data_IF_562814671705
#
_entry.id   IF_562814671705
#
_cell.length_a   1.000
_cell.length_b   1.000
_cell.length_c   1.000
_cell.angle_alpha   90.00
_cell.angle_beta   90.00
_cell.angle_gamma   90.00
#
_symmetry.space_group_name_H-M   'P 1'
#
loop_
_entity.id
_entity.type
_entity.pdbx_description
1 polymer ?
#
# COMPACT_ATOMS: atom_id res chain seq x y z
N UNK A 1 -6.22 4.72 -13.00
CA UNK A 1 -6.74 5.29 -14.37
C UNK A 1 -5.74 4.41 -15.07
N UNK A 2 -4.17 4.32 -14.68
CA UNK A 2 -3.08 3.91 -15.81
C UNK A 2 -3.03 2.67 -15.31
N UNK A 3 -3.69 1.85 -14.70
CA UNK A 3 -3.42 0.40 -13.99
C UNK A 3 -2.82 -0.64 -15.47
N UNK A 4 -2.07 -1.01 -15.69
CA UNK A 4 -1.72 -2.24 -16.36
C UNK A 4 -1.40 -1.53 -17.93
N UNK A 5 -0.98 0.00 -17.59
CA UNK A 5 -0.43 0.49 -19.25
C UNK A 5 1.12 0.91 -19.25
N UNK A 6 1.58 1.20 -20.13
CA UNK A 6 2.71 1.77 -20.10
C UNK A 6 3.45 2.97 -19.61
N UNK A 7 2.49 4.05 -18.86
CA UNK A 7 2.52 4.74 -17.82
C UNK A 7 2.00 4.63 -16.18
N UNK A 8 2.06 3.34 -15.68
CA UNK A 8 1.56 2.75 -14.72
C UNK A 8 3.31 2.02 -14.22
N UNK A 9 3.87 2.61 -13.34
CA UNK A 9 5.09 2.38 -13.07
C UNK A 9 5.34 1.20 -12.23
N UNK A 10 4.09 0.77 -11.62
CA UNK A 10 3.90 -0.69 -10.58
C UNK A 10 3.36 -2.04 -11.33
N UNK A 11 3.25 -1.68 -12.68
CA UNK A 11 2.82 -2.87 -13.68
C UNK A 11 3.40 -4.06 -13.95
N UNK A 12 3.81 -5.28 -13.51
CA UNK A 12 4.62 -5.95 -13.81
C UNK A 12 4.22 -6.62 -15.42
N UNK A 13 3.75 -6.15 -16.46
CA UNK A 13 3.64 -7.05 -17.71
C UNK A 13 4.93 -5.88 -18.49
N UNK A 14 5.65 -4.95 -17.73
CA UNK A 14 6.56 -3.84 -18.94
C UNK A 14 7.87 -4.16 -17.58
N UNK A 15 8.04 -5.53 -17.67
CA UNK A 15 9.03 -5.42 -16.68
C UNK A 15 9.23 -7.02 -16.65
N UNK A 16 10.65 -7.16 -16.59
CA UNK A 16 11.09 -8.81 -17.18
C UNK A 16 11.41 -9.23 -15.71
N UNK A 17 11.20 -8.89 -14.68
CA UNK A 17 10.95 -9.25 -13.20
C UNK A 17 11.10 -8.42 -12.10
N UNK A 18 10.55 -8.86 -10.93
CA UNK A 18 10.42 -7.95 -9.82
C UNK A 18 11.19 -6.93 -9.79
N UNK A 19 12.64 -7.00 -9.80
CA UNK A 19 13.65 -6.08 -9.39
C UNK A 19 13.31 -5.57 -10.28
N UNK A 20 13.42 -5.34 -11.77
CA UNK A 20 13.39 -4.30 -12.73
C UNK A 20 11.77 -3.19 -12.89
N UNK A 21 11.00 -3.95 -11.92
CA UNK A 21 10.10 -3.48 -11.51
C UNK A 21 9.64 -1.97 -10.32
N UNK A 22 10.43 -3.16 -9.37
CA UNK A 22 10.68 -1.93 -8.48
C UNK A 22 11.43 -1.03 -8.64
N UNK A 23 13.06 -1.18 -9.42
CA UNK A 23 13.70 -0.29 -9.83
C UNK A 23 12.90 0.90 -10.39
N UNK A 24 11.94 0.45 -11.26
CA UNK A 24 10.93 1.31 -12.33
C UNK A 24 10.09 2.20 -11.17
N UNK A 25 9.81 1.30 -10.44
CA UNK A 25 8.89 2.14 -9.19
C UNK A 25 9.52 3.41 -8.76
N UNK A 26 11.08 2.76 -8.07
CA UNK A 26 11.46 3.60 -7.35
C UNK A 26 11.79 4.72 -7.66
N UNK A 27 12.62 4.88 -9.45
CA UNK A 27 13.02 6.04 -9.86
C UNK A 27 11.96 6.91 -10.27
N UNK A 28 10.57 6.13 -10.70
CA UNK A 28 9.28 7.48 -10.91
C UNK A 28 8.93 7.95 -9.63
N UNK A 29 8.98 7.48 -8.63
CA UNK A 29 8.94 8.01 -6.88
C UNK A 29 10.08 8.98 -7.01
N UNK A 30 10.95 8.56 -6.99
CA UNK A 30 12.31 9.43 -6.93
C UNK A 30 12.20 10.62 -7.57
N UNK A 31 11.54 10.46 -8.60
CA UNK A 31 11.60 11.65 -9.90
C UNK A 31 10.37 12.49 -9.62
N UNK A 32 9.61 11.83 -8.98
CA UNK A 32 8.20 12.48 -8.46
C UNK A 32 8.62 13.85 -7.84
N UNK A 33 9.08 12.90 -6.28
CA UNK A 33 9.76 13.94 -5.24
C UNK A 33 11.22 15.16 -5.62
N UNK A 34 11.88 15.23 -6.65
CA UNK A 34 12.73 15.79 -7.00
C UNK A 34 12.12 16.93 -8.34
N UNK A 35 10.79 16.50 -8.46
CA UNK A 35 10.29 17.49 -9.34
C UNK A 35 10.74 17.48 -10.97
N UNK A 36 11.20 16.11 -11.00
CA UNK A 36 11.82 15.72 -12.65
C UNK A 36 10.47 15.19 -13.69
N UNK A 37 9.39 14.51 -12.97
CA UNK A 37 8.15 14.09 -13.35
C UNK A 37 6.84 15.01 -12.73
N UNK A 38 6.19 15.57 -13.86
CA UNK A 38 5.00 16.09 -13.52
C UNK A 38 3.80 15.40 -12.88
N UNK A 39 2.82 15.71 -12.03
CA UNK A 39 1.58 14.62 -12.42
C UNK A 39 0.63 15.49 -12.49
N UNK A 40 -0.18 14.38 -13.20
CA UNK A 40 -1.62 15.36 -13.52
C UNK A 40 -2.19 15.90 -13.17
N UNK A 41 -2.84 17.30 -13.07
CA UNK A 41 -3.70 18.31 -12.03
C UNK A 41 -5.04 17.69 -11.31
N UNK A 42 -5.43 15.72 -12.32
CA UNK A 42 -6.51 15.25 -12.07
C UNK A 42 -6.62 14.75 -10.95
N UNK A 43 -4.65 13.92 -10.69
CA UNK A 43 -4.07 13.37 -9.57
C UNK A 43 -4.45 13.81 -8.22
N UNK A 44 -3.68 15.31 -8.37
CA UNK A 44 -3.61 16.12 -6.84
C UNK A 44 -4.82 16.43 -6.51
N UNK A 45 -6.13 16.69 -7.06
CA UNK A 45 -7.06 17.06 -6.96
C UNK A 45 -7.77 16.04 -5.23
N UNK A 46 -8.18 16.75 -4.12
CA UNK A 46 -8.55 16.68 -3.01
C UNK A 46 -7.28 15.55 -2.56
N UNK A 47 -5.80 15.67 -2.67
CA UNK A 47 -4.58 15.27 -1.98
C UNK A 47 -4.72 16.51 -0.71
N UNK A 48 -4.43 15.77 0.60
CA UNK A 48 -4.34 16.38 1.60
C UNK A 48 -2.69 17.16 1.47
N UNK A 49 -2.87 18.52 1.65
CA UNK A 49 -1.49 19.38 1.41
C UNK A 49 -1.23 19.49 3.27
N UNK A 50 0.27 18.77 3.24
CA UNK A 50 0.82 19.11 4.91
C UNK A 50 2.19 19.12 4.27
N UNK A 51 2.30 20.77 4.59
CA UNK A 51 4.13 21.19 4.09
C UNK A 51 4.91 20.75 5.10
N UNK A 52 4.53 20.85 6.29
CA UNK A 52 5.65 20.54 7.43
C UNK A 52 5.74 19.23 7.69
N UNK A 53 4.59 18.34 7.41
CA UNK A 53 4.96 16.69 7.72
C UNK A 53 5.95 16.07 6.24
N UNK A 54 5.42 16.81 5.08
CA UNK A 54 6.34 16.73 4.25
C UNK A 54 7.92 17.03 3.94
N UNK A 55 7.81 18.08 4.42
CA UNK A 55 9.20 18.88 4.87
C UNK A 55 10.47 17.64 6.30
N UNK A 56 8.95 17.23 6.65
CA UNK A 56 10.04 16.49 7.58
C UNK A 56 10.12 14.67 7.35
N UNK A 57 9.52 14.41 6.04
CA UNK A 57 8.97 13.50 5.62
C UNK A 57 10.25 13.35 4.69
N UNK A 58 10.52 14.17 3.80
CA UNK A 58 11.71 14.24 2.92
C UNK A 58 13.24 14.43 3.70
N UNK A 59 13.51 15.16 4.37
CA UNK A 59 14.55 15.58 5.22
C UNK A 59 15.24 14.28 5.57
N UNK A 60 16.93 14.21 5.02
CA UNK A 60 17.57 13.33 5.14
C UNK A 60 17.99 12.98 6.89
N UNK A 61 17.76 14.34 7.53
CA UNK A 61 18.13 13.74 9.27
C UNK A 61 16.77 12.96 9.74
N UNK A 62 15.27 12.76 9.25
CA UNK A 62 14.65 11.99 9.54
C UNK A 62 14.80 10.73 9.20
N UNK A 63 15.23 11.03 8.37
CA UNK A 63 15.65 8.67 8.06
C UNK A 63 16.88 8.43 8.90
N UNK A 64 17.34 9.49 9.02
CA UNK A 64 19.12 8.87 10.36
C UNK A 64 18.15 9.03 11.15
N UNK A 65 16.94 9.79 11.74
CA UNK A 65 16.41 10.41 13.23
C UNK A 65 15.48 8.55 13.36
N UNK A 66 15.04 8.44 12.60
CA UNK A 66 14.41 6.76 12.92
C UNK A 66 15.38 6.02 12.46
N UNK A 67 16.40 5.79 11.90
CA UNK A 67 17.28 4.14 12.02
C UNK A 67 17.84 4.56 13.38
N UNK A 68 18.26 5.72 13.83
CA UNK A 68 18.82 5.27 15.40
C UNK A 68 17.61 5.53 16.22
N UNK A 69 16.39 5.86 16.40
CA UNK A 69 15.44 5.49 17.28
C UNK A 69 14.91 3.78 16.93
N UNK A 70 14.98 3.47 16.20
CA UNK A 70 14.73 1.95 16.01
C UNK A 70 15.94 0.90 16.35
N UNK A 71 17.09 1.37 16.78
CA UNK A 71 18.61 0.65 17.20
C UNK A 71 18.63 1.37 18.58
N UNK A 72 18.13 2.02 19.25
CA UNK A 72 18.26 2.81 20.74
C UNK A 72 17.20 1.62 21.55
N UNK A 73 15.60 1.61 20.78
CA UNK A 73 14.57 1.25 21.01
C UNK A 73 14.58 -0.36 21.23
N UNK A 74 15.65 -0.98 20.42
CA UNK A 74 16.06 -2.83 20.04
C UNK A 74 16.61 -3.18 21.89
N UNK A 75 17.34 -1.72 21.56
CA UNK A 75 19.13 -1.67 22.63
C UNK A 75 18.13 -1.69 23.96
N UNK A 76 17.59 -0.84 24.24
CA UNK A 76 16.70 -0.22 25.83
C UNK A 76 15.94 -1.63 26.18
N UNK A 77 14.68 -2.35 25.58
CA UNK A 77 13.90 -3.11 25.42
C UNK A 77 14.45 -4.19 25.33
N UNK A 78 15.14 -4.95 24.54
CA UNK A 78 15.63 -6.57 23.67
C UNK A 78 16.73 -6.57 24.13
N UNK A 79 17.43 -6.01 25.09
CA UNK A 79 18.92 -5.62 25.28
C UNK A 79 19.39 -7.55 25.39
N UNK A 80 20.32 -8.03 24.19
CA UNK A 80 20.78 -9.55 23.88
C UNK A 80 19.87 -10.41 23.66
N UNK A 81 18.66 -10.16 22.56
CA UNK A 81 17.89 -11.17 22.35
C UNK A 81 17.24 -11.00 20.96
N UNK A 82 16.92 -12.74 20.68
CA UNK A 82 16.62 -12.77 19.18
C UNK A 82 15.70 -12.07 18.55
N UNK A 83 14.79 -10.62 19.22
CA UNK A 83 14.11 -9.94 18.40
C UNK A 83 14.78 -8.48 17.47
N UNK A 84 15.97 -8.47 17.32
CA UNK A 84 17.34 -8.26 16.63
C UNK A 84 16.86 -8.75 15.40
N UNK A 85 16.73 -9.79 15.09
CA UNK A 85 16.64 -10.34 14.13
C UNK A 85 15.15 -9.66 13.21
N UNK A 86 14.50 -9.15 14.04
CA UNK A 86 12.97 -8.24 12.85
C UNK A 86 13.92 -6.85 12.53
N UNK A 87 15.16 -6.43 12.95
CA UNK A 87 15.52 -5.31 12.52
C UNK A 87 15.91 -4.88 10.92
N UNK A 88 16.50 -6.12 10.26
CA UNK A 88 16.27 -6.52 8.54
C UNK A 88 15.06 -6.67 8.27
N UNK A 89 13.84 -7.50 8.75
CA UNK A 89 12.56 -7.74 8.75
C UNK A 89 11.79 -5.84 8.17
N UNK A 90 12.00 -5.04 9.28
CA UNK A 90 11.75 -3.83 9.50
C UNK A 90 11.98 -3.27 8.05
N UNK A 91 13.23 -3.18 7.92
CA UNK A 91 14.24 -2.46 7.14
C UNK A 91 13.10 -2.66 5.26
N UNK A 92 13.14 -4.01 5.25
CA UNK A 92 12.76 -4.51 4.13
C UNK A 92 11.03 -4.61 4.06
N UNK A 93 10.59 -4.57 5.24
CA UNK A 93 8.95 -4.74 5.16
C UNK A 93 8.07 -4.14 3.97
N UNK A 94 8.65 -2.49 3.63
CA UNK A 94 7.19 -1.88 3.08
C UNK A 94 7.99 -2.24 1.41
N UNK A 95 9.16 -2.17 1.14
CA UNK A 95 9.40 -2.93 -0.36
C UNK A 95 8.69 -3.91 -0.43
N UNK A 96 8.74 -4.91 0.36
CA UNK A 96 8.59 -6.45 -0.01
C UNK A 96 6.90 -6.28 0.03
N UNK A 97 6.37 -5.58 0.68
CA UNK A 97 4.91 -5.33 0.36
C UNK A 97 4.45 -4.68 -0.98
N UNK A 98 5.13 -3.65 -1.12
CA UNK A 98 4.88 -3.23 -2.49
C UNK A 98 5.38 -4.07 -3.85
N UNK A 99 5.79 -4.94 -3.72
CA UNK A 99 6.84 -6.17 -4.44
C UNK A 99 5.53 -7.07 -4.47
N UNK A 100 4.83 -7.63 -3.54
CA UNK A 100 4.00 -8.63 -3.38
C UNK A 100 2.80 -8.36 -4.13
N UNK A 101 2.37 -6.76 -3.54
CA UNK A 101 1.36 -6.44 -4.14
C UNK A 101 1.05 -6.48 -5.86
N UNK A 102 2.06 -6.09 -6.33
CA UNK A 102 2.34 -5.18 -7.10
C UNK A 102 2.55 -6.14 -8.41
N UNK A 103 3.44 -7.38 -7.86
CA UNK A 103 4.20 -8.22 -8.55
C UNK A 103 3.15 -9.67 -8.83
N UNK A 104 3.14 -10.13 -7.82
CA UNK A 104 2.03 -11.47 -7.38
C UNK A 104 0.66 -11.00 -7.27
N UNK A 105 0.45 -10.13 -7.02
CA UNK A 105 -0.95 -9.78 -7.11
C UNK A 105 -1.78 -9.81 -8.47
N UNK A 106 -0.96 -9.06 -9.64
CA UNK A 106 -1.32 -8.89 -10.61
C UNK A 106 -0.71 -10.53 -11.59
N UNK A 107 -0.54 -11.15 -11.11
CA UNK A 107 0.10 -12.44 -11.92
C UNK A 107 -0.89 -13.77 -11.04
N UNK A 108 -1.06 -13.90 -9.98
CA UNK A 108 -1.44 -14.97 -9.36
C UNK A 108 -2.52 -14.43 -8.67
N UNK A 109 -3.84 -15.33 -8.16
CA UNK A 109 -5.09 -15.16 -7.29
C UNK A 109 -6.33 -15.20 -7.98
N UNK A 110 -7.66 -14.73 -7.40
CA UNK A 110 -8.84 -15.19 -7.84
C UNK A 110 -9.02 -14.12 -8.17
N UNK A 111 -10.22 -13.86 -9.27
CA UNK A 111 -10.66 -12.81 -10.18
C UNK A 111 -12.13 -12.76 -9.49
N UNK A 112 -12.62 -11.71 -8.47
CA UNK A 112 -13.82 -11.59 -8.10
C UNK A 112 -14.72 -10.24 -9.14
N UNK A 113 -14.00 -9.56 -9.53
CA UNK A 113 -14.63 -8.57 -11.18
C UNK A 113 -14.08 -8.58 -11.51
N UNK A 114 -14.32 -8.75 -12.89
CA UNK A 114 -13.57 -8.91 -14.29
C UNK A 114 -13.66 -7.34 -14.60
N UNK A 115 -12.25 -6.93 -15.22
CA UNK A 115 -11.49 -5.33 -15.25
C UNK A 115 -10.62 -5.63 -16.33
N UNK A 116 -10.38 -4.16 -17.06
CA UNK A 116 -9.18 -4.67 -18.36
C UNK A 116 -8.08 -3.93 -17.29
N UNK A 117 -7.81 -5.23 -16.66
CA UNK A 117 -6.28 -5.07 -15.63
C UNK A 117 -6.33 -6.41 -14.90
N UNK A 118 -4.88 -6.68 -14.76
CA UNK A 118 -4.40 -8.12 -14.37
C UNK A 118 -4.75 -8.02 -12.74
N UNK A 119 -5.41 -7.21 -12.08
CA UNK A 119 -5.64 -7.72 -10.88
C UNK A 119 -6.04 -8.51 -9.95
N UNK A 120 -5.46 -9.39 -9.10
CA UNK A 120 -6.19 -10.52 -8.35
C UNK A 120 -6.05 -10.19 -6.90
N UNK A 121 -6.87 -11.37 -6.29
CA UNK A 121 -6.95 -11.26 -4.91
C UNK A 121 -6.00 -12.58 -4.59
N UNK A 122 -4.99 -12.44 -3.93
CA UNK A 122 -3.85 -13.65 -3.53
C UNK A 122 -4.51 -14.81 -2.60
N UNK A 123 -5.18 -13.96 -1.30
CA UNK A 123 -5.47 -15.24 -0.19
C UNK A 123 -6.81 -14.75 -0.21
N UNK A 124 -7.61 -16.11 0.40
CA UNK A 124 -9.13 -16.20 1.12
C UNK A 124 -9.11 -15.03 2.21
N UNK A 125 -8.11 -15.12 2.77
CA UNK A 125 -7.71 -14.47 4.28
C UNK A 125 -6.58 -13.19 4.20
N UNK A 126 -6.94 -12.18 4.39
CA UNK A 126 -5.63 -11.09 4.57
C UNK A 126 -5.31 -10.85 5.66
N UNK A 127 -4.20 -11.44 6.53
CA UNK A 127 -3.81 -11.02 8.36
C UNK A 127 -2.37 -10.19 8.04
N UNK A 128 -1.80 -10.15 6.98
CA UNK A 128 -0.35 -9.52 6.47
C UNK A 128 -0.32 -8.34 5.49
N UNK A 129 -0.88 -8.09 4.54
CA UNK A 129 -1.24 -7.33 3.76
C UNK A 129 -2.24 -5.99 4.05
N UNK A 130 -2.79 -6.82 5.12
CA UNK A 130 -3.65 -5.28 5.64
C UNK A 130 -4.62 -5.18 4.98
N UNK A 131 -5.36 -5.95 3.83
CA UNK A 131 -6.40 -5.92 3.16
C UNK A 131 -6.21 -5.47 1.74
N UNK A 132 -4.76 -5.13 1.76
CA UNK A 132 -4.43 -5.19 0.21
C UNK A 132 -4.24 -6.46 -0.66
N UNK A 133 -4.35 -7.46 0.14
CA UNK A 133 -4.16 -8.99 -0.58
C UNK A 133 -5.82 -8.86 -1.64
N UNK A 134 -6.40 -8.58 -0.83
CA UNK A 134 -7.99 -8.25 -1.97
C UNK A 134 -7.61 -7.16 -3.36
N UNK A 135 -6.56 -7.54 -3.91
CA UNK A 135 -6.03 -6.46 -4.54
C UNK A 135 -7.21 -6.38 -6.41
N UNK A 136 -7.90 -7.34 -6.29
CA UNK A 136 -9.00 -7.29 -7.79
C UNK A 136 -10.01 -6.16 -7.07
N UNK A 137 -10.58 -6.87 -5.58
CA UNK A 137 -11.59 -5.71 -4.76
C UNK A 137 -10.84 -4.38 -4.67
N UNK A 138 -10.01 -4.10 -4.79
CA UNK A 138 -9.45 -2.63 -4.80
C UNK A 138 -9.19 -1.82 -5.53
N UNK A 139 -8.81 -2.83 -6.80
CA UNK A 139 -9.13 -2.16 -7.84
C UNK A 139 -10.34 -1.77 -8.42
N UNK A 140 -11.43 -2.79 -8.34
CA UNK A 140 -13.02 -2.84 -8.57
C UNK A 140 -13.35 -0.95 -7.76
N UNK A 141 -13.03 -1.27 -6.39
CA UNK A 141 -13.67 -0.01 -5.21
C UNK A 141 -12.65 0.61 -4.38
N UNK A 142 -11.47 1.27 -5.29
CA UNK A 142 -10.58 2.16 -4.43
C UNK A 142 -10.78 2.73 -3.51
N UNK A 143 -12.15 3.09 -3.34
CA UNK A 143 -12.13 4.12 -2.46
C UNK A 143 -13.24 3.50 -1.20
N UNK A 144 -13.35 1.91 -1.29
CA UNK A 144 -13.87 1.03 -0.37
C UNK A 144 -12.95 1.04 0.86
N UNK A 145 -13.56 0.96 1.93
CA UNK A 145 -13.49 1.01 3.52
C UNK A 145 -12.67 -0.52 4.15
N UNK A 146 -13.53 -1.59 3.25
CA UNK A 146 -13.36 -2.82 3.28
C UNK A 146 -13.08 -3.48 2.17
N UNK A 147 -12.40 -4.01 1.98
CA UNK A 147 -11.90 -4.84 0.23
C UNK A 147 -12.21 -6.28 0.73
N UNK A 148 -12.50 -6.61 1.27
CA UNK A 148 -12.97 -8.09 1.76
C UNK A 148 -14.69 -8.31 0.95
N UNK A 149 -14.79 -8.77 -0.09
CA UNK A 149 -16.51 -9.15 -0.79
C UNK A 149 -17.21 -10.21 0.01
N UNK A 150 -16.51 -11.19 -0.06
CA UNK A 150 -16.92 -12.29 -0.09
C UNK A 150 -17.11 -12.97 1.57
N UNK A 151 -17.82 -13.78 1.83
CA UNK A 151 -18.11 -13.59 3.78
C UNK A 151 -16.60 -14.22 4.48
N UNK A 152 -15.63 -14.80 3.70
CA UNK A 152 -14.62 -15.61 4.03
C UNK A 152 -13.11 -14.10 3.46
N UNK A 153 -13.65 -13.38 2.91
CA UNK A 153 -12.31 -12.55 2.86
C UNK A 153 -12.37 -11.89 3.83
N UNK A 154 -11.84 -11.85 5.16
CA UNK A 154 -11.44 -10.74 5.81
C UNK A 154 -10.32 -9.75 5.90
N UNK A 155 -10.75 -8.32 6.26
CA UNK A 155 -9.90 -7.51 5.79
C UNK A 155 -9.73 -6.82 7.00
N UNK A 156 -8.51 -6.76 7.62
CA UNK A 156 -7.85 -6.53 9.41
C UNK A 156 -7.86 -5.19 9.01
N UNK A 157 -7.76 -4.59 8.06
CA UNK A 157 -8.15 -2.62 8.07
C UNK A 157 -8.95 -2.57 8.29
N UNK A 158 -10.58 -2.78 8.31
CA UNK A 158 -11.94 -2.92 8.38
C UNK A 158 -12.29 -2.61 9.83
N UNK A 159 -11.75 -3.24 10.67
CA UNK A 159 -12.23 -3.33 12.23
C UNK A 159 -11.42 -2.24 12.45
N UNK A 160 -10.45 -1.93 12.33
CA UNK A 160 -9.53 -1.07 12.81
C UNK A 160 -10.47 0.69 12.16
N UNK A 161 -10.59 0.89 11.32
CA UNK A 161 -11.16 1.86 10.55
C UNK A 161 -12.17 2.25 11.40
N UNK A 162 -13.14 1.39 11.88
CA UNK A 162 -14.47 1.01 12.35
C UNK A 162 -14.30 1.65 13.77
N UNK A 163 -13.34 1.16 14.52
CA UNK A 163 -12.62 1.61 15.50
C UNK A 163 -12.94 3.33 16.23
N UNK A 164 -11.61 3.39 15.09
CA UNK A 164 -11.27 4.94 14.93
C UNK A 164 -12.25 5.62 14.20
N UNK A 165 -13.34 5.56 13.51
CA UNK A 165 -14.56 6.32 13.23
C UNK A 165 -15.65 6.58 14.49
N UNK A 166 -15.42 5.39 15.24
CA UNK A 166 -16.39 5.10 16.63
C UNK A 166 -16.04 5.73 17.22
N UNK A 167 -14.64 5.92 17.98
CA UNK A 167 -14.15 6.61 18.40
C UNK A 167 -13.91 8.07 18.16
N UNK A 168 -14.27 8.58 17.12
CA UNK A 168 -14.02 9.99 16.03
C UNK A 168 -12.98 10.78 16.08
N UNK A 169 -12.06 9.72 15.76
CA UNK A 169 -10.42 10.05 15.58
C UNK A 169 -11.29 10.21 14.02
N UNK A 170 -11.12 9.27 13.50
CA UNK A 170 -11.84 9.50 11.30
C UNK A 170 -12.95 9.77 11.30
N UNK A 171 -13.02 10.69 9.92
CA UNK A 171 -14.66 10.69 9.68
C UNK A 171 -14.52 9.64 8.14
N UNK A 172 -15.64 8.83 8.52
CA UNK A 172 -15.89 8.04 7.18
C UNK A 172 -16.71 8.37 6.07
N UNK A 173 -16.55 8.48 5.25
CA UNK A 173 -17.75 9.37 4.03
C UNK A 173 -18.63 8.29 3.87
N UNK A 174 -19.93 8.93 3.59
CA UNK A 174 -21.34 7.40 3.18
C UNK A 174 -20.72 6.95 2.25
N UNK A 175 -20.49 7.39 0.62
CA UNK A 175 -19.92 7.02 -0.50
C UNK A 175 -18.90 5.41 0.32
N UNK A 176 -17.89 5.51 0.90
CA UNK A 176 -17.20 4.65 1.59
C UNK A 176 -18.16 3.31 2.27
N UNK A 177 -19.38 3.35 2.56
CA UNK A 177 -20.50 2.72 3.26
C UNK A 177 -21.04 1.49 2.65
N UNK A 178 -21.21 2.00 1.34
CA UNK A 178 -22.22 1.41 0.36
C UNK A 178 -22.00 1.00 -1.24
N UNK A 179 -20.58 0.58 -1.48
CA UNK A 179 -20.09 0.03 -2.56
C UNK A 179 -20.59 -1.34 -2.85
N UNK A 180 -21.79 -1.67 -2.62
CA UNK A 180 -22.40 -2.70 -2.81
C UNK A 180 -22.26 -3.01 -4.20
N UNK A 181 -21.24 -3.49 -4.84
CA UNK A 181 -20.69 -4.14 -6.06
C UNK A 181 -21.29 -5.47 -5.92
N UNK A 182 -21.87 -5.71 -6.88
CA UNK A 182 -22.50 -7.52 -7.53
C UNK A 182 -21.09 -7.95 -7.80
N UNK A 183 -21.37 -9.15 -7.04
CA UNK A 183 -20.21 -10.36 -7.17
C UNK A 183 -20.43 -10.86 -8.61
N UNK A 184 -19.61 -10.75 -9.53
CA UNK A 184 -19.91 -11.46 -10.62
C UNK A 184 -19.60 -12.80 -10.78
#
# INVERSE_FOLDING_TARGET
AYTDTEKDPHSPLFDDNLFAMMWRSRNFTSGVFNNKIEIEERFLKNLPDWPALDRIAHNWMSRVGWIIFYITFYIIFFFFSWWYLLIPIHIVMLPLHGAIINWYAHKYGAVNFKMDNTSKNLYPMDIFLMGEAYHNNHHKTPSAINFGRRWYEFDPTYPIIRFLSLVKVIKVNKINRNSNVELE
#
